data_IF_092037868102
#
_entry.id   IF_092037868102
#
_cell.length_a   1.000
_cell.length_b   1.000
_cell.length_c   1.000
_cell.angle_alpha   90.00
_cell.angle_beta   90.00
_cell.angle_gamma   90.00
#
_symmetry.space_group_name_H-M   'P 1'
#
loop_
_entity.id
_entity.type
_entity.pdbx_description
1 polymer ?
#
# COMPACT_ATOMS: atom_id res chain seq x y z
N UNK A 1 -17.89 -12.37 32.79
CA UNK A 1 -16.84 -12.64 31.61
C UNK A 1 -17.04 -11.29 30.60
N UNK A 2 -15.95 -10.45 31.23
CA UNK A 2 -15.59 -9.11 30.20
C UNK A 2 -16.15 -9.35 28.56
N UNK A 3 -17.10 -9.02 28.45
CA UNK A 3 -16.27 -9.13 26.55
C UNK A 3 -15.27 -8.12 25.93
N UNK A 4 -14.76 -8.64 25.77
CA UNK A 4 -13.22 -8.36 25.14
C UNK A 4 -14.04 -7.33 23.82
N UNK A 5 -13.91 -6.32 23.89
CA UNK A 5 -14.26 -5.36 22.88
C UNK A 5 -13.12 -5.90 21.71
N UNK A 6 -13.15 -6.64 20.22
CA UNK A 6 -12.18 -6.27 19.25
C UNK A 6 -12.13 -4.98 18.86
N UNK A 7 -10.50 -5.13 19.28
CA UNK A 7 -9.60 -3.32 18.96
C UNK A 7 -10.34 -3.19 17.62
N UNK A 8 -11.11 -2.21 17.40
CA UNK A 8 -11.64 -1.76 16.35
C UNK A 8 -10.60 -1.61 15.09
N UNK A 9 -10.75 -2.16 13.98
CA UNK A 9 -9.72 -1.82 13.01
C UNK A 9 -10.12 -0.33 12.39
N UNK A 10 -9.69 0.44 12.24
CA UNK A 10 -10.17 1.51 11.33
C UNK A 10 -8.98 2.85 12.08
N UNK A 11 -8.24 2.68 12.68
CA UNK A 11 -6.97 4.04 13.31
C UNK A 11 -6.32 3.99 11.84
N UNK A 12 -5.35 5.18 11.59
CA UNK A 12 -4.54 5.04 11.09
C UNK A 12 -3.33 4.90 11.07
N UNK A 13 -2.41 4.27 10.28
CA UNK A 13 -1.49 3.57 10.57
C UNK A 13 -0.39 4.15 9.42
N UNK A 14 1.16 4.67 10.08
CA UNK A 14 2.20 5.02 8.89
C UNK A 14 2.71 4.39 8.50
N UNK A 15 2.82 2.92 8.37
CA UNK A 15 3.86 2.18 7.84
C UNK A 15 2.63 0.83 7.58
N UNK A 16 2.72 -0.20 6.73
CA UNK A 16 2.23 -1.86 6.88
C UNK A 16 2.55 -2.59 7.38
N UNK A 17 3.16 -2.45 8.66
CA UNK A 17 2.91 -3.60 9.45
C UNK A 17 3.19 -3.21 10.97
N UNK A 18 3.14 -1.89 11.74
CA UNK A 18 3.84 -1.44 12.72
C UNK A 18 3.20 -0.75 13.69
N UNK A 19 1.18 -0.85 13.30
CA UNK A 19 0.66 -0.30 14.12
C UNK A 19 -1.01 -0.51 14.31
N UNK A 20 -1.26 -1.50 13.62
CA UNK A 20 -2.81 -2.42 13.66
C UNK A 20 -2.07 -2.99 14.95
N UNK A 21 -3.27 -2.92 15.39
CA UNK A 21 -3.72 -3.80 16.96
C UNK A 21 -4.36 -4.98 16.40
N UNK A 22 -4.29 -5.90 17.02
CA UNK A 22 -5.30 -7.33 16.78
C UNK A 22 -5.19 -7.95 15.34
N UNK A 23 -6.01 -8.68 14.76
CA UNK A 23 -6.25 -9.37 13.25
C UNK A 23 -6.30 -7.75 12.58
N UNK A 24 -5.74 -7.14 12.71
CA UNK A 24 -5.87 -6.05 11.44
C UNK A 24 -5.03 -5.92 10.27
N UNK A 25 -4.87 -5.60 9.12
CA UNK A 25 -3.98 -5.28 8.24
C UNK A 25 -3.68 -3.51 7.84
N UNK A 26 -2.54 -2.99 7.75
CA UNK A 26 -2.13 -1.93 7.79
C UNK A 26 -2.65 -1.60 6.36
N UNK A 27 -3.81 -0.93 5.29
CA UNK A 27 -3.77 -1.06 3.54
C UNK A 27 -3.78 0.24 3.61
N UNK A 28 -2.97 0.81 2.36
CA UNK A 28 -3.28 1.91 1.70
C UNK A 28 -4.60 2.28 1.29
N UNK A 29 -4.90 3.29 1.92
CA UNK A 29 -6.31 4.24 2.06
C UNK A 29 -6.58 5.62 1.45
N UNK A 30 -6.64 5.19 -0.10
CA UNK A 30 -7.06 6.17 -1.30
C UNK A 30 -7.87 7.37 -1.00
N UNK A 31 -8.15 8.19 -0.23
CA UNK A 31 -8.92 9.03 -0.12
C UNK A 31 -9.04 10.11 -1.31
N UNK A 32 -10.24 10.18 -1.75
CA UNK A 32 -9.89 11.56 -2.79
C UNK A 32 -9.30 13.02 -2.13
N UNK A 33 -8.24 12.90 -2.72
CA UNK A 33 -7.70 14.28 -2.39
C UNK A 33 -7.12 14.68 -0.81
N UNK A 34 -6.16 15.12 -0.30
CA UNK A 34 -4.88 15.46 -0.65
C UNK A 34 -4.53 13.99 -1.13
N UNK A 35 -2.88 14.22 -2.05
CA UNK A 35 -2.48 13.20 -2.52
C UNK A 35 -1.39 12.61 -1.50
N UNK A 36 -1.86 12.40 0.15
CA UNK A 36 -0.93 11.81 1.43
C UNK A 36 -1.80 10.35 1.02
N UNK A 37 -0.06 9.05 0.74
CA UNK A 37 -0.41 8.37 1.06
C UNK A 37 -0.55 7.34 2.63
N UNK A 38 -2.00 7.41 2.96
CA UNK A 38 -2.32 7.61 4.08
C UNK A 38 -2.68 5.99 4.01
N UNK A 39 -2.58 5.16 5.03
CA UNK A 39 -2.92 3.53 5.52
C UNK A 39 -3.78 3.85 6.38
N UNK A 40 -4.75 3.10 6.86
CA UNK A 40 -5.28 2.87 7.68
C UNK A 40 -5.26 0.99 7.98
N UNK A 41 -5.50 0.75 9.23
CA UNK A 41 -5.80 -0.87 9.63
C UNK A 41 -7.12 -1.01 9.62
N UNK A 42 -7.35 -2.08 8.62
CA UNK A 42 -8.50 -2.39 7.96
C UNK A 42 -8.93 -4.12 8.00
N UNK A 43 -9.42 -4.98 8.33
CA UNK A 43 -10.11 -5.90 8.86
C UNK A 43 -9.36 -6.66 7.74
N UNK A 44 -8.65 -7.94 7.77
CA UNK A 44 -8.32 -8.12 6.72
C UNK A 44 -8.98 -9.25 5.76
N UNK A 45 -8.98 -8.39 4.32
CA UNK A 45 -9.53 -9.23 3.20
C UNK A 45 -9.43 -10.72 2.91
N UNK A 46 -10.39 -11.30 2.65
CA UNK A 46 -9.74 -12.74 1.95
C UNK A 46 -9.04 -12.53 0.66
N UNK A 47 -8.47 -13.27 0.22
CA UNK A 47 -8.03 -13.15 -1.19
C UNK A 47 -9.05 -13.09 -2.40
N UNK A 48 -10.15 -13.17 -2.27
CA UNK A 48 -10.86 -13.38 -3.24
C UNK A 48 -11.41 -11.99 -3.39
N UNK A 49 -11.52 -11.04 -2.03
CA UNK A 49 -11.86 -9.64 -1.75
C UNK A 49 -10.46 -8.72 -2.13
N UNK A 50 -9.08 -9.16 -1.68
CA UNK A 50 -8.47 -8.42 -2.33
C UNK A 50 -8.35 -8.20 -4.24
N UNK A 51 -7.76 -9.71 -4.05
CA UNK A 51 -8.29 -9.77 -5.77
C UNK A 51 -9.40 -8.56 -6.84
N UNK A 52 -10.32 -8.77 -5.65
CA UNK A 52 -11.13 -7.84 -6.64
C UNK A 52 -11.35 -5.95 -6.55
N UNK A 53 -10.88 -6.09 -4.93
CA UNK A 53 -10.19 -4.66 -4.88
C UNK A 53 -9.21 -4.08 -5.65
N UNK A 54 -8.09 -5.09 -5.94
CA UNK A 54 -6.95 -4.56 -6.86
C UNK A 54 -7.20 -4.30 -8.14
N UNK A 55 -8.15 -5.16 -8.44
CA UNK A 55 -8.85 -5.39 -9.92
C UNK A 55 -9.84 -3.77 -10.15
N UNK A 56 -10.09 -3.76 -9.09
CA UNK A 56 -11.53 -2.42 -9.43
C UNK A 56 -10.87 -1.16 -9.50
N UNK A 57 -9.90 -0.92 -8.58
CA UNK A 57 -9.11 0.04 -7.95
C UNK A 57 -7.59 0.19 -9.44
N UNK A 58 -7.97 1.90 -9.82
CA UNK A 58 -7.04 2.27 -11.38
C UNK A 58 -6.22 1.97 -10.72
N UNK A 59 -5.56 2.57 -9.51
CA UNK A 59 -3.95 3.11 -8.82
C UNK A 59 -3.66 1.62 -8.38
N UNK A 60 -4.44 0.64 -8.26
CA UNK A 60 -3.31 -0.55 -7.68
C UNK A 60 -3.10 -1.52 -8.48
N UNK A 61 -2.02 -2.17 -8.24
CA UNK A 61 -1.53 -3.47 -9.29
C UNK A 61 -0.79 -4.61 -8.67
N UNK A 62 -1.12 -5.55 -8.90
CA UNK A 62 -0.28 -6.63 -9.28
C UNK A 62 1.33 -6.78 -9.89
N UNK A 63 1.33 -5.73 -10.77
CA UNK A 63 2.47 -6.02 -11.88
C UNK A 63 2.57 -4.50 -12.50
N UNK A 64 3.66 -4.22 -12.81
CA UNK A 64 4.02 -2.90 -13.81
C UNK A 64 3.00 -3.04 -15.28
N UNK A 65 2.69 -4.33 -16.17
CA UNK A 65 1.65 -4.27 -16.91
C UNK A 65 0.56 -3.99 -16.75
N UNK A 66 -0.04 -4.48 -15.49
CA UNK A 66 -1.63 -3.82 -15.23
C UNK A 66 -1.44 -2.46 -15.30
N UNK A 67 -0.40 -1.56 -14.54
CA UNK A 67 -0.25 -0.20 -14.55
C UNK A 67 -0.56 0.34 -15.94
N UNK A 68 0.06 0.11 -17.04
CA UNK A 68 0.02 0.04 -18.56
C UNK A 68 -1.71 -0.13 -19.00
N UNK A 69 -2.00 -1.09 -18.57
CA UNK A 69 -3.77 -1.81 -19.26
C UNK A 69 -4.33 -0.68 -18.32
N UNK A 70 -4.58 -0.34 -17.18
CA UNK A 70 -5.32 0.74 -16.41
C UNK A 70 -5.08 1.78 -17.06
N UNK A 71 -4.10 2.34 -17.60
CA UNK A 71 -3.73 3.93 -17.87
C UNK A 71 -3.38 4.86 -16.95
N UNK A 72 -3.08 4.00 -15.69
CA UNK A 72 -2.55 4.46 -14.11
C UNK A 72 -1.23 4.99 -14.01
N UNK A 73 -0.41 4.22 -14.84
CA UNK A 73 0.88 4.35 -15.02
C UNK A 73 1.87 3.15 -15.79
N UNK A 74 3.45 3.56 -15.28
CA UNK A 74 3.62 2.16 -16.07
C UNK A 74 4.51 1.51 -15.07
N UNK A 75 4.94 1.83 -13.87
CA UNK A 75 5.69 0.84 -12.70
C UNK A 75 4.63 1.09 -11.71
N UNK A 76 3.94 -0.15 -11.10
CA UNK A 76 3.62 -1.02 -10.06
C UNK A 76 4.87 -0.83 -9.20
N UNK A 77 4.90 0.29 -7.88
CA UNK A 77 5.78 0.04 -6.83
C UNK A 77 5.38 -0.19 -5.30
N UNK A 78 5.52 -1.31 -5.24
CA UNK A 78 5.08 -2.02 -4.02
C UNK A 78 5.88 -1.26 -2.72
N UNK A 79 4.99 -1.54 -1.45
CA UNK A 79 5.05 -1.19 -0.48
C UNK A 79 6.08 -1.87 0.09
N UNK A 80 6.81 -1.34 0.59
CA UNK A 80 8.21 -1.97 1.19
C UNK A 80 8.16 -2.23 2.40
N UNK A 81 8.64 -3.62 3.46
CA UNK A 81 8.13 -3.67 4.46
C UNK A 81 6.89 -4.54 4.59
N UNK A 82 5.70 -4.64 4.04
CA UNK A 82 4.58 -4.97 4.21
C UNK A 82 4.59 -6.04 3.43
N UNK A 83 3.33 -6.87 4.23
CA UNK A 83 2.92 -7.92 3.36
C UNK A 83 2.05 -7.97 2.43
N UNK A 84 1.77 -6.64 1.88
CA UNK A 84 0.80 -6.58 0.60
C UNK A 84 1.39 -6.68 -0.64
N UNK A 85 1.11 -8.08 -1.46
CA UNK A 85 1.65 -8.63 -2.40
C UNK A 85 1.11 -7.70 -3.53
N UNK A 86 0.54 -6.58 -3.08
CA UNK A 86 0.02 -5.43 -4.72
C UNK A 86 0.47 -4.05 -4.01
N UNK A 87 0.75 -2.95 -5.02
CA UNK A 87 1.81 -2.10 -5.16
C UNK A 87 0.33 -0.79 -5.78
N UNK A 88 1.26 0.05 -6.25
CA UNK A 88 0.60 1.10 -6.38
C UNK A 88 1.36 1.18 -7.74
N UNK A 89 0.40 2.17 -8.49
CA UNK A 89 0.49 2.42 -9.80
C UNK A 89 1.22 4.20 -10.21
N UNK A 90 2.56 4.07 -10.53
CA UNK A 90 3.27 5.48 -10.62
C UNK A 90 3.31 5.53 -12.33
N UNK A 91 3.26 7.01 -12.63
CA UNK A 91 3.70 6.89 -14.03
C UNK A 91 5.36 6.63 -14.35
N UNK A 92 6.29 7.07 -13.51
CA UNK A 92 7.61 6.65 -13.07
C UNK A 92 8.11 5.87 -11.63
N UNK A 93 9.50 5.39 -11.80
CA UNK A 93 10.03 4.51 -10.79
C UNK A 93 10.45 6.10 -9.86
N UNK A 94 10.76 7.09 -10.88
CA UNK A 94 11.30 8.43 -9.88
C UNK A 94 9.71 9.41 -9.23
N UNK A 95 8.66 9.36 -9.48
CA UNK A 95 7.61 9.15 -8.93
C UNK A 95 7.33 8.76 -7.66
N UNK A 96 7.78 7.33 -7.95
CA UNK A 96 7.26 6.53 -7.00
C UNK A 96 8.23 7.21 -5.31
N UNK A 97 8.90 6.84 -6.00
CA UNK A 97 10.39 7.12 -5.05
C UNK A 97 10.32 8.85 -4.31
N UNK A 98 9.72 9.73 -5.01
CA UNK A 98 9.45 11.05 -4.90
C UNK A 98 8.34 10.69 -3.54
N UNK A 99 7.01 10.15 -4.19
CA UNK A 99 6.12 10.33 -2.96
C UNK A 99 6.24 9.46 -1.78
N UNK A 100 7.00 8.42 -1.86
CA UNK A 100 7.37 7.65 -0.70
C UNK A 100 8.36 8.28 0.36
N UNK A 101 9.18 9.19 -0.56
CA UNK A 101 10.40 9.98 0.54
C UNK A 101 9.18 11.13 1.19
N UNK A 102 7.96 11.79 0.53
CA UNK A 102 7.55 12.57 1.03
C UNK A 102 6.61 12.06 2.21
N UNK A 103 6.27 10.22 2.12
CA UNK A 103 5.67 9.76 2.88
C UNK A 103 6.49 9.12 4.23
N UNK A 104 7.71 9.27 3.58
CA UNK A 104 8.95 8.74 4.88
C UNK A 104 10.06 9.47 5.48
N UNK A 105 10.00 9.94 6.99
CA UNK A 105 11.23 10.07 7.15
C UNK A 105 12.66 8.84 6.95
N UNK A 106 13.28 9.61 5.75
CA UNK A 106 14.64 8.86 5.56
C UNK A 106 15.19 7.52 5.54
N UNK A 107 14.39 6.29 5.86
CA UNK A 107 15.05 5.08 6.42
C UNK A 107 14.05 4.02 5.09
N UNK A 108 13.42 5.04 4.07
CA UNK A 108 12.60 4.23 2.82
C UNK A 108 13.64 3.98 1.85
N UNK A 109 14.12 4.77 1.47
CA UNK A 109 15.14 5.27 0.45
C UNK A 109 16.31 4.03 0.29
N UNK A 110 16.70 3.82 1.37
CA UNK A 110 17.96 2.38 1.20
C UNK A 110 17.17 1.48 0.69
N UNK A 111 15.71 1.08 0.92
CA UNK A 111 15.19 -0.32 0.65
C UNK A 111 14.18 -0.32 -0.51
N UNK A 112 14.23 0.92 -0.56
CA UNK A 112 13.41 1.19 -2.32
C UNK A 112 14.40 0.84 -3.51
N UNK A 113 15.68 1.36 -3.41
CA UNK A 113 16.54 1.21 -4.11
C UNK A 113 17.31 0.15 -4.35
N UNK A 114 17.07 -0.86 -3.48
CA UNK A 114 17.62 -2.05 -3.46
C UNK A 114 16.34 -3.22 -3.88
N UNK A 115 14.72 -2.55 -4.22
CA UNK A 115 14.22 -3.44 -5.05
C UNK A 115 14.46 -2.97 -6.04
N UNK A 116 14.07 -1.75 -6.81
CA UNK A 116 14.20 -1.11 -8.26
C UNK A 116 15.74 -1.73 -8.67
N UNK A 117 16.37 -2.28 -8.76
CA UNK A 117 17.05 -2.86 -9.46
C UNK A 117 17.05 -4.19 -9.37
N UNK A 118 17.10 -4.39 -10.99
CA UNK A 118 16.95 -5.87 -11.32
C UNK A 118 18.07 -7.14 -10.97
N UNK A 119 17.69 -7.91 -10.56
CA UNK A 119 18.52 -9.13 -10.77
C UNK A 119 19.26 -9.23 -11.70
#
# INVERSE_FOLDING_TARGET
MKKVEADKCGAYCPYPRLYCSGDCDCEPFIASLPPRLNFKCVTPHSSAELKKKVEEQPKLCWSHTECTEKGSGNYCARFPNSNLKYGLCFPSISEAVNTFKMASSLKFEKDFLKMSLPA
#
